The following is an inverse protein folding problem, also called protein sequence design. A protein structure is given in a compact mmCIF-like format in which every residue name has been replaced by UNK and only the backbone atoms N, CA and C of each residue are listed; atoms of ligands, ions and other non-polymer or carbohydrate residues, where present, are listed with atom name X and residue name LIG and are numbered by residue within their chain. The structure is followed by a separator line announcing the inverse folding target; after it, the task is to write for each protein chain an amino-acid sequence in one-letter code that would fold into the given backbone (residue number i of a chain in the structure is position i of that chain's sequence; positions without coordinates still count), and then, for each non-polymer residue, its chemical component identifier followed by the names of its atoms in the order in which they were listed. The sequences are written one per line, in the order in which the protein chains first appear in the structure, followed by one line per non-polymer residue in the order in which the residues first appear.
data_IF_644807377947
#
_entry.id   IF_644807377947
#
_cell.length_a   1.000
_cell.length_b   1.000
_cell.length_c   1.000
_cell.angle_alpha   90.00
_cell.angle_beta   90.00
_cell.angle_gamma   90.00
#
_symmetry.space_group_name_H-M   'P 1'
#
loop_
_entity.id
_entity.type
_entity.pdbx_description
1 polymer ?
#
# COMPACT_ATOMS: atom_id res chain seq x y z
N UNK A 1 15.27 -6.23 -18.32
CA UNK A 1 15.01 -7.40 -17.51
C UNK A 1 13.90 -8.26 -17.15
N UNK A 2 14.04 -9.25 -16.80
CA UNK A 2 12.68 -10.11 -16.25
C UNK A 2 12.25 -9.61 -14.96
N UNK A 3 13.37 -9.54 -13.87
CA UNK A 3 12.68 -8.67 -12.79
C UNK A 3 12.73 -7.23 -13.00
N UNK A 4 13.12 -6.08 -14.26
CA UNK A 4 12.11 -5.02 -14.42
C UNK A 4 10.58 -5.41 -14.45
N UNK A 5 10.47 -6.14 -15.62
CA UNK A 5 9.33 -7.07 -15.91
C UNK A 5 8.21 -6.89 -14.94
N UNK A 6 8.75 -7.72 -14.15
CA UNK A 6 8.28 -8.17 -13.00
C UNK A 6 7.39 -7.03 -11.86
N UNK A 7 8.50 -5.57 -11.09
CA UNK A 7 8.45 -4.94 -10.82
C UNK A 7 7.30 -3.78 -11.83
N UNK A 8 7.34 -3.65 -12.90
CA UNK A 8 6.47 -2.67 -13.89
C UNK A 8 5.15 -3.00 -13.17
N UNK A 9 5.00 -4.79 -13.42
CA UNK A 9 3.81 -5.15 -13.55
C UNK A 9 3.35 -5.22 -12.34
N UNK A 10 3.72 -4.85 -11.01
CA UNK A 10 3.28 -4.88 -9.54
C UNK A 10 2.47 -3.35 -9.62
N UNK A 11 3.74 -2.07 -10.28
CA UNK A 11 3.41 -1.22 -10.20
C UNK A 11 2.37 -0.77 -10.44
N UNK A 12 1.94 -1.39 -12.06
CA UNK A 12 0.54 -1.38 -12.61
C UNK A 12 -0.45 -1.99 -12.71
N UNK A 13 -0.68 -2.63 -11.31
CA UNK A 13 -1.11 -3.70 -10.47
C UNK A 13 -1.49 -2.55 -9.53
N UNK A 14 -0.62 -1.78 -8.97
CA UNK A 14 -1.07 -1.12 -7.62
C UNK A 14 -1.78 0.53 -8.09
N UNK A 15 -1.85 0.57 -9.54
CA UNK A 15 -2.13 1.85 -10.13
C UNK A 15 -3.33 1.74 -10.29
N UNK A 16 -3.92 0.48 -11.06
CA UNK A 16 -5.08 -0.35 -10.96
C UNK A 16 -6.24 -0.03 -9.80
N UNK A 17 -5.58 -0.69 -8.85
CA UNK A 17 -6.22 -0.80 -7.84
C UNK A 17 -7.08 0.63 -6.96
N UNK A 18 -5.36 1.05 -6.83
CA UNK A 18 -5.63 2.38 -6.44
C UNK A 18 -6.64 3.56 -7.40
N UNK A 19 -7.08 3.71 -8.57
CA UNK A 19 -8.47 3.84 -9.66
C UNK A 19 -9.37 3.33 -9.41
N UNK A 20 -9.43 2.15 -9.20
CA UNK A 20 -11.06 1.53 -9.00
C UNK A 20 -11.42 2.09 -7.33
N UNK A 21 -10.33 2.57 -6.59
CA UNK A 21 -10.95 3.05 -5.37
C UNK A 21 -11.08 4.60 -5.29
N UNK A 22 -10.28 5.27 -6.13
CA UNK A 22 -11.20 6.80 -6.51
C UNK A 22 -12.25 7.14 -6.96
N UNK A 23 -12.73 5.74 -8.08
CA UNK A 23 -14.00 5.68 -8.83
C UNK A 23 -14.95 5.30 -7.97
N UNK A 24 -15.13 4.92 -6.49
CA UNK A 24 -15.94 4.84 -5.35
C UNK A 24 -16.31 6.19 -5.16
N UNK A 25 -17.61 5.99 -4.96
CA UNK A 25 -18.14 7.86 -4.34
C UNK A 25 -19.27 7.11 -3.35
N UNK A 26 -18.93 6.98 -1.98
CA UNK A 26 -19.82 6.85 -1.02
C UNK A 26 -19.56 8.12 0.31
N UNK A 27 -20.70 8.26 1.24
CA UNK A 27 -20.18 8.91 2.45
C UNK A 27 -20.06 7.77 3.36
N UNK A 28 -19.54 8.62 4.99
CA UNK A 28 -19.50 7.80 6.02
C UNK A 28 -20.71 7.33 6.75
N UNK A 29 -21.95 7.92 6.62
CA UNK A 29 -23.08 7.01 7.09
C UNK A 29 -23.28 6.21 5.95
N UNK A 30 -23.61 6.01 4.50
CA UNK A 30 -23.46 5.13 3.78
C UNK A 30 -22.40 3.92 4.06
N UNK A 31 -21.42 3.97 4.27
CA UNK A 31 -20.27 3.35 4.60
C UNK A 31 -20.55 2.18 6.42
N UNK A 32 -21.49 2.97 6.97
CA UNK A 32 -21.82 2.84 8.33
C UNK A 32 -22.96 1.83 8.34
N UNK A 33 -23.61 1.91 7.13
CA UNK A 33 -24.93 1.28 6.66
C UNK A 33 -25.04 -0.19 6.27
N UNK A 34 -23.91 0.05 5.37
CA UNK A 34 -23.69 -0.88 4.08
C UNK A 34 -22.76 -1.69 4.75
N UNK A 35 -22.82 -3.12 4.92
CA UNK A 35 -21.66 -4.48 5.34
C UNK A 35 -21.09 -4.27 3.67
N UNK A 36 -21.79 -4.47 2.70
CA UNK A 36 -21.25 -4.55 1.03
C UNK A 36 -20.18 -3.49 0.63
N UNK A 37 -20.47 -2.36 1.32
CA UNK A 37 -19.64 -1.09 1.17
C UNK A 37 -17.97 -0.99 2.18
N UNK A 38 -18.25 -1.49 3.46
CA UNK A 38 -17.58 -1.98 4.39
C UNK A 38 -16.77 -3.52 3.96
N UNK A 39 -16.91 -4.34 3.45
CA UNK A 39 -16.29 -5.39 2.48
C UNK A 39 -15.47 -4.72 1.41
N UNK A 40 -15.81 -4.56 0.30
CA UNK A 40 -15.90 -3.58 -0.59
C UNK A 40 -14.30 -2.70 -0.25
N UNK A 41 -14.59 -1.57 0.61
CA UNK A 41 -13.50 -0.57 0.62
C UNK A 41 -12.34 -1.48 1.45
N UNK A 42 -12.20 -2.12 2.41
CA UNK A 42 -11.59 -2.88 3.48
C UNK A 42 -10.93 -3.89 2.44
N UNK A 43 -11.28 -4.90 1.42
CA UNK A 43 -10.62 -5.55 0.70
C UNK A 43 -9.94 -4.54 -0.38
N UNK A 44 -10.17 -4.01 -0.66
CA UNK A 44 -10.04 -3.01 -1.61
C UNK A 44 -8.36 -2.13 -0.91
N UNK A 45 -8.03 -1.68 0.03
CA UNK A 45 -7.36 -1.28 0.89
C UNK A 45 -5.67 -1.96 1.26
N UNK A 46 -6.83 -3.49 2.09
CA UNK A 46 -6.03 -4.77 1.90
C UNK A 46 -4.99 -4.58 1.13
N UNK A 47 -5.50 -5.07 -0.19
CA UNK A 47 -5.44 -5.42 -1.68
C UNK A 47 -4.01 -3.99 -1.54
N UNK A 48 -4.46 -3.18 -1.97
CA UNK A 48 -3.26 -2.11 -2.18
C UNK A 48 -2.25 -2.12 -0.86
N UNK A 49 -2.11 -2.43 0.15
CA UNK A 49 -1.28 -2.61 0.62
C UNK A 49 -0.29 -3.60 0.55
N UNK A 50 -1.13 -4.88 0.35
CA UNK A 50 -0.49 -5.76 -0.05
C UNK A 50 0.62 -5.61 -1.52
N UNK A 51 0.02 -5.54 -2.29
CA UNK A 51 0.58 -5.14 -3.38
C UNK A 51 1.72 -3.92 -3.30
N UNK A 52 1.94 -2.97 -2.23
CA UNK A 52 2.54 -2.03 -1.72
C UNK A 52 4.51 -2.66 -1.14
N UNK A 53 3.98 -4.29 -0.33
CA UNK A 53 4.50 -4.37 0.32
C UNK A 53 5.47 -5.67 -0.63
N UNK A 54 4.72 -6.52 -1.68
CA UNK A 54 5.26 -6.98 -2.61
C UNK A 54 6.44 -6.26 -3.47
N UNK A 55 5.87 -4.48 -3.66
CA UNK A 55 6.75 -4.14 -4.22
C UNK A 55 8.49 -3.72 -3.85
N UNK A 56 7.71 -3.42 -2.27
CA UNK A 56 9.35 -2.79 -1.67
C UNK A 56 9.83 -4.56 -1.34
N UNK A 57 9.27 -5.47 -1.31
CA UNK A 57 9.86 -6.87 -0.93
C UNK A 57 10.72 -6.86 -2.37
N UNK A 58 10.38 -6.92 -3.44
CA UNK A 58 10.78 -7.01 -4.48
C UNK A 58 12.43 -6.31 -4.51
N UNK A 59 12.05 -5.20 -4.43
CA UNK A 59 13.50 -4.09 -4.47
C UNK A 59 14.20 -4.11 -3.64
N UNK A 60 13.93 -4.46 -2.04
CA UNK A 60 14.87 -5.13 -1.01
C UNK A 60 15.47 -6.19 -1.35
N UNK A 61 14.83 -7.17 -2.36
CA UNK A 61 15.66 -8.16 -2.97
C UNK A 61 16.68 -8.45 -4.23
N UNK A 62 15.96 -7.38 -4.79
CA UNK A 62 17.11 -6.70 -5.79
C UNK A 62 18.19 -6.13 -4.92
N UNK A 63 18.50 -5.45 -3.96
CA UNK A 63 19.54 -4.42 -3.19
C UNK A 63 20.34 -5.23 -2.61
N UNK A 64 19.77 -6.44 -2.12
CA UNK A 64 20.11 -7.16 -1.20
C UNK A 64 19.97 -6.98 0.20
N UNK A 65 19.14 -6.23 0.49
CA UNK A 65 18.58 -5.89 2.37
C UNK A 65 18.34 -6.39 3.01
N UNK A 66 19.44 -7.09 4.26
CA UNK A 66 19.29 -8.14 5.30
C UNK A 66 18.00 -7.10 6.11
N UNK A 67 17.40 -8.20 6.91
CA UNK A 67 16.39 -7.90 8.02
C UNK A 67 15.18 -7.88 7.61
N UNK A 68 14.36 -8.69 6.69
CA UNK A 68 13.07 -8.64 6.30
C UNK A 68 12.37 -9.17 7.19
N UNK A 69 12.71 -9.76 8.26
CA UNK A 69 11.39 -10.56 9.19
C UNK A 69 10.09 -10.31 8.98
N UNK A 70 9.75 -9.18 9.36
CA UNK A 70 8.08 -8.70 9.21
C UNK A 70 7.79 -7.69 7.93
N UNK A 71 6.31 -7.82 7.41
CA UNK A 71 5.98 -6.82 6.01
C UNK A 71 6.55 -5.69 6.42
N UNK A 72 5.99 -4.82 7.86
CA UNK A 72 6.34 -3.83 7.70
C UNK A 72 8.40 -3.42 8.15
N UNK A 73 9.19 -4.04 8.07
CA UNK A 73 10.46 -3.74 8.57
C UNK A 73 11.07 -3.86 6.68
N UNK A 74 9.96 -4.08 5.63
CA UNK A 74 10.67 -3.43 4.50
C UNK A 74 11.00 -1.99 4.40
N UNK A 75 9.78 -1.56 4.23
CA UNK A 75 9.40 0.00 4.18
C UNK A 75 10.64 0.70 4.91
N UNK A 76 11.00 0.03 6.14
CA UNK A 76 11.72 0.67 7.14
C UNK A 76 13.22 0.56 6.34
N UNK A 77 13.45 -0.40 6.08
CA UNK A 77 14.59 -0.73 5.08
C UNK A 77 14.62 0.27 3.98
N UNK A 78 13.82 0.47 3.38
CA UNK A 78 13.63 1.40 2.31
C UNK A 78 13.91 2.82 2.59
N UNK A 79 13.20 3.28 3.45
CA UNK A 79 13.67 4.51 3.80
C UNK A 79 15.26 4.56 4.48
N UNK A 80 15.68 3.70 5.64
CA UNK A 80 16.95 4.12 5.76
C UNK A 80 17.66 4.05 4.52
N UNK A 81 17.61 3.75 3.33
CA UNK A 81 18.82 3.53 2.23
C UNK A 81 18.41 4.38 1.65
N UNK A 82 17.64 5.24 1.99
CA UNK A 82 17.04 6.35 0.80
C UNK A 82 16.66 6.20 -0.19
N UNK A 83 15.83 4.72 -0.53
CA UNK A 83 15.02 4.43 -1.23
C UNK A 83 13.95 5.41 -1.56
N UNK A 84 13.03 5.20 -0.96
CA UNK A 84 11.69 6.17 -0.49
C UNK A 84 12.37 7.46 0.92
N UNK A 85 11.57 8.00 0.49
CA UNK A 85 11.47 9.21 2.06
C UNK A 85 11.25 8.35 3.16
N UNK A 86 11.78 8.74 4.55
CA UNK A 86 12.03 8.31 5.72
C UNK A 86 10.42 8.37 6.60
N UNK A 87 9.77 9.20 6.35
CA UNK A 87 8.41 9.58 6.95
C UNK A 87 7.73 9.05 5.84
N UNK A 88 7.42 8.73 4.62
CA UNK A 88 6.95 7.97 3.99
C UNK A 88 6.74 6.14 4.15
N UNK A 89 8.43 6.28 4.44
CA UNK A 89 8.50 4.78 4.71
C UNK A 89 7.71 4.01 6.44
N UNK A 90 7.80 5.10 7.23
CA UNK A 90 6.98 4.78 8.64
C UNK A 90 5.81 5.11 8.40
N UNK A 91 5.23 5.38 6.97
CA UNK A 91 3.37 5.67 7.17
C UNK A 91 3.23 4.42 6.83
N UNK A 92 4.51 3.99 5.46
CA UNK A 92 3.69 2.41 5.06
C UNK A 92 3.69 1.57 6.18
N UNK A 93 4.74 1.30 6.44
CA UNK A 93 4.93 0.50 7.48
C UNK A 93 3.31 0.70 8.94
N UNK A 94 3.48 1.86 9.23
CA UNK A 94 1.92 1.74 9.83
C UNK A 94 0.74 1.52 8.86
N UNK A 95 0.89 1.32 7.47
CA UNK A 95 0.02 0.68 6.97
C UNK A 95 -0.37 -0.79 7.03
N UNK A 96 0.66 -1.14 7.49
CA UNK A 96 1.16 -2.80 6.98
C UNK A 96 0.08 -3.07 8.66
N UNK A 97 0.58 -2.47 9.81
CA UNK A 97 -0.43 -3.02 11.00
C UNK A 97 -1.98 -2.90 10.54
N UNK A 98 -2.35 -2.18 10.01
CA UNK A 98 -3.77 -1.69 9.67
C UNK A 98 -4.37 -2.59 8.98
N UNK A 99 -3.21 -3.13 7.55
CA UNK A 99 -3.86 -4.65 6.82
C UNK A 99 -4.26 -5.64 7.44
N UNK A 100 -2.85 -5.66 8.41
CA UNK A 100 -3.18 -6.92 9.68
C UNK A 100 -4.76 -6.73 10.49
N UNK A 101 -5.00 -5.41 11.07
CA UNK A 101 -6.40 -5.82 11.99
C UNK A 101 -7.50 -5.96 10.66
N UNK A 102 -7.51 -5.55 9.57
CA UNK A 102 -8.48 -5.44 8.53
C UNK A 102 -8.33 -7.18 7.95
N UNK A 103 -7.66 -8.13 7.47
CA UNK A 103 -7.34 -9.64 7.73
C UNK A 103 -7.77 -10.40 9.04
N UNK A 104 -7.22 -9.79 10.05
CA UNK A 104 -7.10 -10.82 11.43
C UNK A 104 -8.48 -10.27 12.24
N UNK A 105 -9.28 -10.15 12.13
CA UNK A 105 -11.23 -9.52 13.06
C UNK A 105 -10.84 -9.48 14.24
N UNK A 106 -9.66 -10.14 14.90
CA UNK A 106 -9.27 -10.11 16.36
C UNK A 106 -9.42 -8.54 17.17
N UNK A 107 -9.38 -7.82 16.39
CA UNK A 107 -10.32 -6.28 17.23
C UNK A 107 -11.70 -6.17 15.86
N UNK A 108 -12.77 -5.58 16.41
CA UNK A 108 -14.00 -4.67 15.76
C UNK A 108 -13.00 -3.56 15.20
N UNK A 109 -13.18 -3.97 13.69
CA UNK A 109 -13.02 -2.88 12.86
C UNK A 109 -13.69 -1.50 13.05
N UNK A 110 -12.87 -0.13 12.72
CA UNK A 110 -13.04 0.88 13.26
C UNK A 110 -13.56 1.34 11.68
N UNK A 111 -14.80 1.28 10.77
CA UNK A 111 -15.08 2.05 10.05
C UNK A 111 -14.67 3.24 9.70
N UNK A 112 -15.06 4.45 10.90
CA UNK A 112 -14.19 5.73 10.56
C UNK A 112 -13.28 6.03 10.06
N UNK A 113 -12.17 4.55 10.82
CA UNK A 113 -10.68 4.72 10.65
C UNK A 113 -10.82 4.52 9.44
N UNK A 114 -11.28 3.56 8.71
CA UNK A 114 -11.49 2.93 7.57
C UNK A 114 -11.92 4.06 6.37
N UNK A 115 -12.45 5.19 6.70
CA UNK A 115 -13.07 5.83 5.87
C UNK A 115 -12.11 7.40 6.15
N UNK A 116 -11.51 7.52 7.09
CA UNK A 116 -10.46 8.04 6.97
C UNK A 116 -9.33 7.53 6.22
N UNK A 117 -8.61 6.53 6.20
CA UNK A 117 -7.95 6.01 5.34
C UNK A 117 -8.13 5.75 4.03
N UNK A 118 -9.74 5.65 3.25
CA UNK A 118 -9.34 5.83 2.20
C UNK A 118 -9.81 7.05 1.67
N UNK A 119 -9.74 8.50 2.37
CA UNK A 119 -10.03 10.11 1.74
C UNK A 119 -8.55 10.42 1.97
N UNK A 120 -7.84 9.83 3.17
CA UNK A 120 -6.74 10.35 3.16
C UNK A 120 -5.08 9.85 3.08
N UNK A 121 -4.86 8.33 3.33
CA UNK A 121 -4.02 7.76 3.11
C UNK A 121 -3.71 7.22 1.70
N UNK A 122 -4.37 7.12 0.75
CA UNK A 122 -4.14 6.58 -0.55
C UNK A 122 -2.83 7.46 -1.83
N UNK A 123 -2.95 8.59 -0.86
CA UNK A 123 -1.58 9.65 -1.99
C UNK A 123 -0.45 9.12 -1.57
N UNK A 124 -0.36 8.29 -0.07
CA UNK A 124 0.74 7.75 0.44
C UNK A 124 1.39 6.37 -0.59
N UNK A 125 0.45 5.94 -0.83
CA UNK A 125 0.72 4.86 -1.71
C UNK A 125 1.34 5.26 -3.14
N UNK A 126 0.25 5.85 -3.24
CA UNK A 126 0.77 6.90 -4.69
C UNK A 126 2.26 6.87 -4.66
N UNK A 127 2.14 8.62 -4.13
CA UNK A 127 3.93 8.47 -3.65
C UNK A 127 5.02 7.42 -3.69
N UNK A 128 4.66 6.47 -2.86
CA UNK A 128 5.33 5.19 -3.36
C UNK A 128 5.97 4.83 -4.14
N UNK A 129 4.67 4.70 -5.07
CA UNK A 129 4.79 3.92 -6.37
C UNK A 129 5.67 4.34 -7.28
N UNK A 130 5.47 6.12 -7.04
CA UNK A 130 5.73 7.04 -8.18
C UNK A 130 7.64 7.12 -7.79
N UNK A 131 7.65 6.87 -6.07
CA UNK A 131 9.56 7.27 -6.23
C UNK A 131 9.85 6.39 -6.25
N UNK A 132 9.18 4.92 -6.25
CA UNK A 132 9.58 3.07 -7.23
C UNK A 132 10.21 3.56 -8.15
N UNK A 133 8.83 3.71 -9.08
CA UNK A 133 9.24 4.23 -10.71
C UNK A 133 10.22 5.16 -11.28
N UNK A 134 10.12 6.08 -10.42
CA UNK A 134 11.21 6.88 -11.02
C UNK A 134 12.20 6.37 -10.45
N UNK A 135 12.87 5.83 -9.62
CA UNK A 135 14.36 5.22 -9.43
C UNK A 135 14.25 3.84 -9.98
N UNK A 136 13.47 2.82 -10.28
CA UNK A 136 14.08 1.68 -10.94
C UNK A 136 13.26 1.53 -12.46
N UNK A 137 12.52 2.34 -12.96
CA UNK A 137 12.26 2.41 -14.32
C UNK A 137 12.23 3.82 -15.23
N UNK A 138 12.85 3.41 -16.47
CA UNK A 138 13.03 4.72 -17.44
C UNK A 138 11.99 5.37 -17.72
N UNK A 139 10.91 4.73 -17.49
CA UNK A 139 9.43 5.85 -17.88
C UNK A 139 8.46 6.35 -16.26
N UNK A 140 8.49 7.82 -16.51
CA UNK A 140 7.83 8.27 -15.82
C UNK A 140 6.90 7.98 -15.38
N UNK A 141 6.32 7.30 -13.82
CA UNK A 141 4.97 7.75 -13.43
C UNK A 141 4.45 9.06 -12.74
#
# INVERSE_FOLDING_TARGET
MAEQKALQKLLEQLEEHLLTIDQMSFTLEELLSSIDIQHLIERRLQLSIEICIDIASHVAAEKKLPGRERAADVFLLLGKHKIIDEKLAEKLARAVGFRNILIHEYAKINHHLVYHYYEQDLDDLRKFAQQIGNKFLINNF
#
